data_IF_424424060145
#
_entry.id   IF_424424060145
#
_cell.length_a   1.000
_cell.length_b   1.000
_cell.length_c   1.000
_cell.angle_alpha   90.00
_cell.angle_beta   90.00
_cell.angle_gamma   90.00
#
_symmetry.space_group_name_H-M   'P 1'
#
loop_
_entity.id
_entity.type
_entity.pdbx_description
1 polymer ?
#
# COMPACT_ATOMS: atom_id res chain seq x y z
N UNK A 1 -19.85 2.99 -9.10
CA UNK A 1 -18.52 3.92 -9.86
C UNK A 1 -17.58 3.58 -8.40
N UNK A 2 -17.00 2.46 -8.59
CA UNK A 2 -16.16 2.22 -7.73
C UNK A 2 -15.00 2.37 -8.11
N UNK A 3 -14.31 3.54 -7.17
CA UNK A 3 -13.43 4.15 -7.20
C UNK A 3 -12.09 3.09 -6.53
N UNK A 4 -10.67 3.48 -7.70
CA UNK A 4 -9.38 2.55 -7.76
C UNK A 4 -9.34 2.69 -6.35
N UNK A 5 -9.31 1.26 -5.68
CA UNK A 5 -8.72 0.97 -4.11
C UNK A 5 -7.35 1.77 -3.75
N UNK A 6 -6.28 2.41 -4.90
CA UNK A 6 -5.22 3.02 -4.74
C UNK A 6 -5.92 4.71 -4.67
N UNK A 7 -6.28 5.03 -5.04
CA UNK A 7 -6.92 6.63 -5.41
C UNK A 7 -7.74 6.61 -3.85
N UNK A 8 -8.82 5.89 -3.18
CA UNK A 8 -8.89 5.69 -2.25
C UNK A 8 -7.85 5.88 -1.12
N UNK A 9 -6.69 4.91 -0.98
CA UNK A 9 -5.93 4.62 -0.58
C UNK A 9 -5.38 6.40 -0.43
N UNK A 10 -4.97 6.97 -1.29
CA UNK A 10 -3.98 8.19 -1.49
C UNK A 10 -4.64 9.47 -1.15
N UNK A 11 -6.31 9.15 -1.22
CA UNK A 11 -7.11 10.49 -0.60
C UNK A 11 -7.48 10.54 1.50
N UNK A 12 -6.75 9.13 1.47
CA UNK A 12 -6.66 9.10 2.95
C UNK A 12 -5.98 9.25 3.43
N UNK A 13 -4.56 8.71 2.88
CA UNK A 13 -3.32 9.36 3.12
C UNK A 13 -2.88 10.75 3.45
N UNK A 14 -3.78 11.74 1.92
CA UNK A 14 -3.86 13.42 2.10
C UNK A 14 -4.27 13.96 2.92
N UNK A 15 -5.38 13.31 3.57
CA UNK A 15 -6.03 13.82 4.77
C UNK A 15 -5.52 13.93 6.16
N UNK A 16 -4.87 12.41 6.25
CA UNK A 16 -4.13 12.33 7.16
C UNK A 16 -2.66 13.56 7.58
N UNK A 17 -2.43 13.59 6.17
CA UNK A 17 -0.93 14.75 6.24
C UNK A 17 -1.34 16.05 6.12
N UNK A 18 -2.74 16.47 5.71
CA UNK A 18 -3.72 18.01 6.01
C UNK A 18 -4.40 17.48 7.30
N UNK A 19 -4.55 16.60 7.84
CA UNK A 19 -4.52 17.08 9.81
C UNK A 19 -3.83 16.59 10.50
N UNK A 20 -2.44 16.65 10.14
CA UNK A 20 -1.35 17.01 10.73
C UNK A 20 -0.84 17.95 11.13
N UNK A 21 -0.43 18.44 12.13
CA UNK A 21 -0.07 19.87 12.52
C UNK A 21 1.36 20.27 12.32
N UNK A 22 1.81 19.12 11.18
CA UNK A 22 3.24 19.79 10.60
C UNK A 22 2.86 20.24 9.44
N UNK A 23 3.86 21.75 9.21
CA UNK A 23 3.73 22.56 8.15
C UNK A 23 4.85 21.48 7.31
N UNK A 24 4.36 20.82 6.18
CA UNK A 24 5.00 20.34 5.22
C UNK A 24 4.96 20.82 3.63
N UNK A 25 5.58 21.36 3.37
CA UNK A 25 5.52 21.66 1.90
C UNK A 25 4.87 20.57 0.58
N UNK A 26 4.01 21.11 0.00
CA UNK A 26 3.76 20.42 -1.05
C UNK A 26 4.44 19.37 -1.41
N UNK A 27 5.39 19.62 -2.01
CA UNK A 27 5.93 18.89 -2.57
C UNK A 27 6.68 17.54 -1.60
N UNK A 28 6.98 17.72 -0.31
CA UNK A 28 6.58 16.81 0.77
C UNK A 28 5.80 16.11 0.91
N UNK A 29 4.62 16.65 0.57
CA UNK A 29 3.72 15.70 0.93
C UNK A 29 3.19 14.76 -0.60
N UNK A 30 3.82 15.20 -1.61
CA UNK A 30 3.45 14.29 -2.22
C UNK A 30 4.86 13.21 -2.67
N UNK A 31 6.19 13.15 -2.12
CA UNK A 31 6.99 12.73 -2.29
C UNK A 31 6.73 11.33 -0.90
N UNK A 32 6.40 12.16 0.35
CA UNK A 32 5.43 10.80 0.98
C UNK A 32 4.37 9.91 0.51
N UNK A 33 3.54 10.88 -0.15
CA UNK A 33 2.57 9.84 -0.96
C UNK A 33 2.75 8.87 -1.95
N UNK A 34 3.68 8.95 -2.76
CA UNK A 34 4.83 8.30 -3.79
C UNK A 34 5.18 7.22 -3.02
N UNK A 35 5.95 7.51 -1.64
CA UNK A 35 6.68 6.30 -0.95
C UNK A 35 6.19 5.64 -0.25
N UNK A 36 4.55 6.18 -0.15
CA UNK A 36 3.07 5.27 0.84
C UNK A 36 2.61 4.08 -0.34
N UNK A 37 2.57 4.52 -1.27
CA UNK A 37 2.26 4.39 -2.70
C UNK A 37 3.29 3.06 -2.75
N UNK A 38 4.58 3.23 -2.88
CA UNK A 38 5.47 2.60 -3.34
C UNK A 38 5.50 1.23 -2.57
N UNK A 39 5.50 1.70 -1.20
CA UNK A 39 5.89 0.51 -0.11
C UNK A 39 4.57 -0.18 0.04
N UNK A 40 3.44 0.01 -0.73
CA UNK A 40 2.27 -0.66 -0.57
C UNK A 40 2.26 -1.93 -1.68
N UNK A 41 3.20 -0.82 -2.89
CA UNK A 41 3.18 -1.78 -4.26
C UNK A 41 4.27 -3.42 -4.15
N UNK A 42 5.34 -3.01 -3.25
CA UNK A 42 6.51 -3.65 -2.99
C UNK A 42 5.51 -4.77 -1.81
N UNK A 43 4.78 -4.40 -0.85
CA UNK A 43 4.60 -5.21 -0.27
C UNK A 43 3.30 -5.78 -0.88
N UNK A 44 2.75 -5.74 -1.31
CA UNK A 44 1.81 -6.54 -2.14
C UNK A 44 2.44 -7.25 -3.15
N UNK A 45 3.74 -6.69 -3.71
CA UNK A 45 4.60 -7.76 -4.36
C UNK A 45 5.02 -9.18 -3.91
N UNK A 46 5.43 -8.52 -2.56
CA UNK A 46 6.27 -9.60 -1.50
C UNK A 46 5.20 -10.51 -1.15
N UNK A 47 4.26 -10.44 -0.37
CA UNK A 47 2.98 -10.96 -0.42
C UNK A 47 2.61 -12.05 -0.96
N UNK A 48 2.39 -11.15 -3.05
CA UNK A 48 1.87 -12.37 -3.79
C UNK A 48 3.11 -13.57 -3.84
N UNK A 49 4.07 -13.19 -4.15
CA UNK A 49 5.31 -14.51 -3.86
C UNK A 49 5.44 -15.26 -2.95
N UNK A 50 5.21 -14.63 -1.72
CA UNK A 50 5.27 -15.65 -0.33
C UNK A 50 4.00 -16.38 -0.20
N UNK A 51 2.29 -15.91 -1.14
CA UNK A 51 1.69 -16.66 -1.12
C UNK A 51 2.02 -17.84 -2.67
N UNK A 52 2.28 -17.55 -2.86
CA UNK A 52 3.22 -18.22 -4.24
C UNK A 52 3.66 -19.40 -3.81
N UNK A 53 4.74 -18.95 -2.99
CA UNK A 53 5.89 -19.84 -2.13
C UNK A 53 5.47 -21.00 -1.20
N UNK A 54 4.34 -20.20 -0.35
CA UNK A 54 4.03 -20.97 0.47
C UNK A 54 2.61 -22.00 0.46
N UNK A 55 1.42 -21.28 -0.87
CA UNK A 55 0.62 -22.05 -2.01
C UNK A 55 1.09 -23.59 -2.19
N UNK A 56 2.48 -23.60 -2.75
CA UNK A 56 2.81 -24.90 -3.44
C UNK A 56 2.91 -25.65 -2.13
N UNK A 57 2.97 -25.55 -0.89
CA UNK A 57 3.41 -26.40 0.55
C UNK A 57 1.47 -26.98 1.18
N UNK A 58 0.77 -25.99 1.35
CA UNK A 58 -0.16 -26.24 1.58
C UNK A 58 -1.20 -27.54 1.27
N UNK A 59 -0.85 -27.65 -0.19
CA UNK A 59 -1.78 -28.78 -0.90
C UNK A 59 -1.31 -30.07 -0.38
N UNK A 60 0.02 -30.24 0.37
CA UNK A 60 0.57 -31.55 0.61
C UNK A 60 0.46 -31.85 2.07
N UNK A 61 -0.99 -31.31 2.51
CA UNK A 61 -0.81 -31.58 3.97
C UNK A 61 -2.39 -32.04 3.89
N UNK A 62 -3.24 -32.59 3.25
CA UNK A 62 -4.74 -33.08 3.27
C UNK A 62 -4.24 -34.64 2.57
N UNK A 63 -3.62 -35.48 3.14
CA UNK A 63 -3.56 -36.94 3.15
C UNK A 63 -3.30 -37.51 4.37
#
# INVERSE_FOLDING_TARGET
MTSNPLNQYAEICRDVIKSSSAKLGKTFENILLEILLLYMAIQRRIYFTQMERYGTHCEQTFL
#
